data_IF_643031898426
#
_entry.id   IF_643031898426
#
_cell.length_a   1.000
_cell.length_b   1.000
_cell.length_c   1.000
_cell.angle_alpha   90.00
_cell.angle_beta   90.00
_cell.angle_gamma   90.00
#
_symmetry.space_group_name_H-M   'P 1'
#
loop_
_entity.id
_entity.type
_entity.pdbx_description
1 polymer ?
#
# COMPACT_ATOMS: atom_id res chain seq x y z
N UNK A 1 -6.80 -1.41 19.66
CA UNK A 1 -7.26 -0.15 19.44
C UNK A 1 -6.01 1.25 20.72
N UNK A 2 -5.00 1.21 21.09
CA UNK A 2 -4.58 2.50 21.94
C UNK A 2 -5.28 4.22 21.41
N UNK A 3 -5.25 4.78 22.13
CA UNK A 3 -5.65 6.19 22.18
C UNK A 3 -5.15 7.06 21.65
N UNK A 4 -3.36 6.18 21.29
CA UNK A 4 -2.25 7.03 20.47
C UNK A 4 -2.36 6.55 19.10
N UNK A 5 -2.96 6.01 19.01
CA UNK A 5 -3.37 4.90 17.52
C UNK A 5 -4.39 5.95 16.58
N UNK A 6 -5.10 6.73 17.27
CA UNK A 6 -6.51 7.20 16.95
C UNK A 6 -5.53 8.59 16.93
N UNK A 7 -4.69 9.23 18.10
CA UNK A 7 -4.56 10.52 17.55
C UNK A 7 -3.50 10.51 16.52
N UNK A 8 -2.42 9.49 16.26
CA UNK A 8 -1.93 9.59 14.97
C UNK A 8 -2.59 9.49 14.04
N UNK A 9 -3.68 8.42 13.84
CA UNK A 9 -4.44 8.70 12.50
C UNK A 9 -5.17 9.63 12.13
N UNK A 10 -5.56 10.74 13.23
CA UNK A 10 -5.92 11.65 12.90
C UNK A 10 -4.92 13.26 12.66
N UNK A 11 -3.43 12.90 13.03
CA UNK A 11 -2.69 14.05 12.52
C UNK A 11 -2.66 13.44 11.02
N UNK A 12 -2.10 12.04 10.89
CA UNK A 12 -2.07 11.42 9.30
C UNK A 12 -3.38 12.34 8.14
N UNK A 13 -4.91 11.70 8.56
CA UNK A 13 -5.63 12.78 7.63
C UNK A 13 -5.37 14.05 7.90
N UNK A 14 -4.64 14.88 8.13
CA UNK A 14 -4.43 16.50 8.61
C UNK A 14 -3.67 16.32 8.12
N UNK A 15 -2.23 15.59 7.72
CA UNK A 15 -0.99 16.45 6.94
C UNK A 15 -1.45 15.70 5.12
N UNK A 16 -2.53 14.49 5.22
CA UNK A 16 -3.07 14.08 3.72
C UNK A 16 -3.63 15.59 3.40
N UNK A 17 -4.89 15.88 4.37
CA UNK A 17 -5.43 17.20 3.51
C UNK A 17 -5.00 18.21 2.98
N UNK A 18 -3.57 18.87 4.16
CA UNK A 18 -2.86 19.95 3.39
C UNK A 18 -2.27 19.47 2.50
N UNK A 19 -1.68 18.42 2.08
CA UNK A 19 -0.74 18.06 0.63
C UNK A 19 -2.04 17.92 -0.23
N UNK A 20 -3.57 17.22 -0.17
CA UNK A 20 -4.07 17.12 -1.52
C UNK A 20 -4.69 18.74 -1.76
N UNK A 21 -5.02 19.37 -0.88
CA UNK A 21 -5.73 20.68 -0.75
C UNK A 21 -4.83 22.14 -0.83
N UNK A 22 -4.96 22.28 -2.92
CA UNK A 22 -4.25 23.49 -2.95
C UNK A 22 -5.19 24.73 -2.91
N UNK A 23 -5.81 24.63 -3.81
CA UNK A 23 -6.53 25.92 -4.33
C UNK A 23 -8.48 26.34 -4.33
N UNK A 24 -9.18 24.92 -4.23
CA UNK A 24 -10.60 24.49 -4.47
C UNK A 24 -10.57 23.99 -3.61
N UNK A 25 -11.85 24.16 -2.45
CA UNK A 25 -12.74 23.02 -1.74
C UNK A 25 -13.47 22.08 -2.40
N UNK A 26 -13.60 22.27 -3.61
CA UNK A 26 -13.70 20.76 -4.32
C UNK A 26 -13.12 19.96 -4.56
N UNK A 27 -13.60 18.74 -3.84
CA UNK A 27 -13.01 16.88 -4.50
C UNK A 27 -13.48 17.19 -5.43
N UNK A 28 -12.09 17.22 -6.06
CA UNK A 28 -12.17 16.43 -7.66
C UNK A 28 -12.11 15.01 -7.79
N UNK A 29 -12.99 14.80 -9.24
CA UNK A 29 -13.37 13.38 -9.42
C UNK A 29 -12.81 12.33 -9.32
N UNK A 30 -11.59 12.42 -9.38
CA UNK A 30 -10.02 11.81 -9.07
C UNK A 30 -9.72 11.41 -7.58
N UNK A 31 -9.75 12.13 -6.51
CA UNK A 31 -9.55 12.28 -5.42
C UNK A 31 -10.89 11.60 -4.41
N UNK A 32 -12.06 11.50 -5.42
CA UNK A 32 -13.33 10.98 -5.20
C UNK A 32 -13.31 9.34 -5.44
N UNK A 33 -13.04 8.95 -6.57
CA UNK A 33 -12.34 7.75 -7.09
C UNK A 33 -11.54 7.42 -6.20
N UNK A 34 -10.71 7.54 -6.13
CA UNK A 34 -9.41 7.40 -5.16
C UNK A 34 -9.67 6.58 -4.04
N UNK A 35 -10.73 7.77 -3.10
CA UNK A 35 -11.56 7.66 -1.75
C UNK A 35 -11.85 6.00 -1.90
N UNK A 36 -12.73 6.16 -3.20
CA UNK A 36 -13.66 4.87 -3.21
C UNK A 36 -12.93 3.39 -3.78
N UNK A 37 -11.70 3.89 -3.83
CA UNK A 37 -10.59 2.79 -4.25
C UNK A 37 -9.56 2.46 -3.17
N UNK A 38 -9.82 3.63 -2.28
CA UNK A 38 -8.88 3.00 -0.68
C UNK A 38 -9.86 2.73 0.38
N UNK A 39 -11.50 2.51 0.22
CA UNK A 39 -12.29 1.66 0.88
C UNK A 39 -12.18 0.62 0.31
N UNK A 40 -12.28 0.03 -1.02
CA UNK A 40 -12.21 -1.19 -1.90
C UNK A 40 -10.89 -2.14 -1.08
N UNK A 41 -9.95 -1.59 -1.22
CA UNK A 41 -8.23 -1.74 -0.53
C UNK A 41 -8.62 -2.11 0.52
N UNK A 42 -8.69 -1.73 1.25
CA UNK A 42 -9.13 -1.48 2.56
C UNK A 42 -9.69 -2.91 3.21
N UNK A 43 -11.20 -3.19 2.41
CA UNK A 43 -12.00 -4.04 2.53
C UNK A 43 -11.19 -5.42 1.94
N UNK A 44 -10.16 -5.12 0.91
CA UNK A 44 -9.55 -6.16 0.44
C UNK A 44 -7.77 -6.74 1.47
N UNK A 45 -7.36 -5.85 2.02
CA UNK A 45 -6.74 -6.05 3.30
C UNK A 45 -7.09 -6.79 3.87
N UNK A 46 -8.24 -6.67 4.63
CA UNK A 46 -9.19 -7.28 5.59
C UNK A 46 -9.43 -8.62 5.23
N UNK A 47 -10.24 -8.87 3.81
CA UNK A 47 -10.28 -10.25 3.40
C UNK A 47 -9.06 -11.08 3.60
N UNK A 48 -7.99 -10.68 2.72
CA UNK A 48 -6.15 -11.38 2.85
C UNK A 48 -5.86 -11.33 4.31
N UNK A 49 -6.13 -10.49 5.13
CA UNK A 49 -5.48 -11.16 6.30
C UNK A 49 -6.33 -11.87 7.41
N UNK A 50 -7.99 -12.28 6.90
CA UNK A 50 -8.68 -13.64 7.65
C UNK A 50 -7.87 -14.39 6.77
N UNK A 51 -7.91 -14.39 5.57
CA UNK A 51 -7.47 -15.55 4.43
C UNK A 51 -5.96 -16.51 4.77
N UNK A 52 -5.18 -15.43 5.09
CA UNK A 52 -3.76 -15.40 5.36
C UNK A 52 -3.40 -16.56 6.07
N UNK A 53 -4.26 -16.34 7.23
CA UNK A 53 -4.22 -17.53 8.35
C UNK A 53 -5.16 -19.37 8.21
N UNK A 54 -5.31 -19.44 6.92
CA UNK A 54 -5.92 -20.21 6.80
C UNK A 54 -5.28 -20.79 5.68
N UNK A 55 -4.60 -20.55 4.79
CA UNK A 55 -4.12 -20.52 3.37
C UNK A 55 -2.54 -20.55 3.17
N UNK A 56 -1.69 -21.16 2.83
CA UNK A 56 -0.23 -20.35 2.69
C UNK A 56 -0.48 -19.53 1.55
N UNK A 57 0.14 -18.28 1.93
CA UNK A 57 0.27 -16.59 1.16
C UNK A 57 0.76 -16.86 -0.18
N UNK A 58 1.68 -17.40 -0.30
CA UNK A 58 2.19 -17.71 -1.69
C UNK A 58 1.27 -18.17 -3.04
N UNK A 59 0.62 -19.02 -2.19
CA UNK A 59 -0.33 -20.09 -3.40
C UNK A 59 -1.81 -19.04 -3.43
N UNK A 60 -1.70 -18.16 -2.41
CA UNK A 60 -3.12 -16.95 -2.33
C UNK A 60 -2.58 -15.84 -3.28
N UNK A 61 -1.44 -15.03 -3.26
CA UNK A 61 -0.96 -14.61 -3.92
C UNK A 61 -1.05 -14.69 -5.32
N UNK A 62 -0.50 -16.01 -5.73
CA UNK A 62 -0.32 -16.50 -7.06
C UNK A 62 -1.53 -16.54 -7.61
N UNK A 63 -3.00 -16.79 -7.19
CA UNK A 63 -4.29 -17.06 -7.35
C UNK A 63 -4.91 -15.75 -7.83
N UNK A 64 -4.14 -14.81 -7.19
CA UNK A 64 -4.77 -13.46 -6.56
C UNK A 64 -4.25 -12.87 -8.31
N UNK A 65 -2.97 -12.84 -8.69
CA UNK A 65 -2.45 -12.05 -9.82
C UNK A 65 -2.73 -13.25 -11.11
N UNK A 66 -3.12 -14.10 -11.00
CA UNK A 66 -3.77 -14.83 -12.37
C UNK A 66 -5.28 -14.45 -12.26
N UNK A 67 -6.17 -14.10 -11.55
CA UNK A 67 -7.23 -13.69 -11.61
C UNK A 67 -7.50 -12.05 -11.86
N UNK A 68 -6.61 -10.97 -11.11
CA UNK A 68 -6.26 -9.93 -11.38
C UNK A 68 -5.66 -9.40 -13.28
N UNK A 69 -4.90 -10.70 -13.78
CA UNK A 69 -4.58 -10.83 -14.93
C UNK A 69 -5.65 -11.07 -16.34
N UNK A 70 -6.93 -11.89 -15.53
CA UNK A 70 -7.79 -11.97 -16.65
C UNK A 70 -8.67 -11.04 -16.37
N UNK A 71 -8.96 -10.61 -15.40
CA UNK A 71 -10.21 -9.72 -15.55
C UNK A 71 -9.26 -8.34 -15.88
N UNK A 72 -8.03 -7.66 -15.41
CA UNK A 72 -7.53 -6.75 -16.58
C UNK A 72 -6.98 -7.18 -18.09
N UNK A 73 -6.91 -8.53 -18.77
CA UNK A 73 -6.86 -8.23 -19.71
C UNK A 73 -8.72 -8.56 -20.66
N UNK A 74 -9.49 -8.94 -19.88
CA UNK A 74 -10.67 -8.92 -19.97
C UNK A 74 -11.28 -7.18 -20.09
N UNK A 75 -11.25 -6.37 -19.11
CA UNK A 75 -11.08 -4.87 -19.06
C UNK A 75 -10.68 -4.35 -20.51
N UNK A 76 -9.31 -4.74 -20.82
CA UNK A 76 -8.61 -3.99 -21.55
C UNK A 76 -9.49 -4.67 -23.02
N UNK A 77 -9.73 -5.51 -23.58
CA UNK A 77 -10.49 -5.67 -24.74
C UNK A 77 -11.76 -5.30 -24.77
N UNK A 78 -12.74 -4.94 -23.29
CA UNK A 78 -13.41 -4.32 -23.53
C UNK A 78 -13.78 -2.73 -23.66
N UNK A 79 -12.59 -1.82 -22.69
CA UNK A 79 -12.62 -0.81 -22.81
C UNK A 79 -11.68 0.10 -23.37
N UNK A 80 -10.40 -0.37 -24.06
CA UNK A 80 -9.72 -0.30 -24.99
C UNK A 80 -9.67 -0.29 -26.24
N UNK A 81 -9.39 0.04 -26.80
CA UNK A 81 -8.87 0.30 -28.05
C UNK A 81 -7.67 -0.39 -28.68
N UNK A 82 -7.28 -1.45 -28.70
CA UNK A 82 -6.34 -1.97 -28.15
C UNK A 82 -5.28 -2.11 -29.71
N UNK A 83 -4.34 -1.27 -30.36
CA UNK A 83 -3.44 -0.77 -31.16
C UNK A 83 -1.90 -1.10 -31.14
N UNK A 84 -1.66 -2.02 -32.11
CA UNK A 84 -0.38 -2.49 -31.76
C UNK A 84 0.86 -1.29 -31.73
N UNK A 85 0.45 -0.62 -32.21
CA UNK A 85 1.53 0.70 -31.88
C UNK A 85 1.77 1.78 -30.26
N UNK A 86 0.39 1.63 -29.94
CA UNK A 86 -0.13 2.31 -28.46
C UNK A 86 0.80 0.33 -27.58
N UNK A 87 0.32 -0.43 -27.76
CA UNK A 87 1.54 -1.41 -27.22
C UNK A 87 2.91 -1.49 -27.47
N UNK A 88 3.36 -1.13 -28.70
CA UNK A 88 5.08 -1.30 -28.62
C UNK A 88 5.15 0.17 -27.98
N UNK A 89 4.70 1.51 -28.03
CA UNK A 89 4.96 2.37 -26.94
C UNK A 89 4.74 2.12 -25.28
N UNK A 90 3.89 1.39 -24.93
CA UNK A 90 3.76 1.15 -23.42
C UNK A 90 4.17 -0.03 -23.14
N UNK A 91 5.61 -1.03 -24.28
CA UNK A 91 5.85 -2.07 -23.53
C UNK A 91 7.39 -1.77 -22.55
N UNK A 92 7.77 -0.98 -22.71
CA UNK A 92 8.56 -0.82 -21.62
C UNK A 92 8.30 -0.21 -20.50
N UNK A 93 7.35 0.45 -19.96
CA UNK A 93 6.17 0.84 -18.57
C UNK A 93 5.56 -0.70 -18.20
N UNK A 94 5.25 -1.05 -19.49
CA UNK A 94 4.26 -2.42 -18.43
C UNK A 94 5.19 -3.35 -18.46
N UNK A 95 6.54 -3.86 -18.85
CA UNK A 95 7.47 -4.35 -18.51
C UNK A 95 7.74 -4.22 -17.29
N UNK A 96 8.75 -2.53 -17.03
CA UNK A 96 9.03 -2.33 -15.85
C UNK A 96 8.15 -2.75 -14.72
N UNK A 97 7.18 -2.17 -15.00
CA UNK A 97 6.19 -2.28 -13.79
C UNK A 97 5.79 -3.33 -12.94
N UNK A 98 5.36 -4.46 -14.30
CA UNK A 98 4.90 -5.95 -14.44
C UNK A 98 6.18 -6.80 -13.62
N UNK A 99 7.56 -6.81 -14.22
CA UNK A 99 8.14 -7.35 -13.88
C UNK A 99 9.62 -6.93 -13.03
N UNK A 100 9.40 -5.54 -12.56
CA UNK A 100 10.47 -4.79 -11.90
C UNK A 100 9.48 -4.79 -10.23
N UNK A 101 8.74 -3.67 -10.60
CA UNK A 101 7.34 -3.58 -9.55
C UNK A 101 6.78 -5.04 -8.52
N UNK A 102 5.72 -5.18 -9.64
CA UNK A 102 4.92 -6.15 -8.96
C UNK A 102 5.93 -7.83 -8.51
N UNK A 103 6.60 -7.95 -10.23
CA UNK A 103 7.40 -9.19 -9.99
C UNK A 103 8.41 -9.40 -8.98
N UNK A 104 9.46 -8.48 -8.68
CA UNK A 104 10.14 -8.47 -8.07
C UNK A 104 10.20 -7.60 -6.26
N UNK A 105 9.63 -6.47 -6.62
CA UNK A 105 9.40 -6.04 -5.61
C UNK A 105 8.60 -6.23 -4.48
N UNK A 106 7.53 -6.41 -5.42
CA UNK A 106 6.30 -7.16 -4.10
C UNK A 106 6.52 -8.51 -3.97
N UNK A 107 7.51 -9.28 -4.78
CA UNK A 107 7.73 -10.88 -3.91
C UNK A 107 8.88 -10.66 -2.63
N UNK A 108 9.99 -9.92 -2.96
CA UNK A 108 10.85 -9.44 -1.77
C UNK A 108 10.01 -8.61 -1.04
N UNK A 109 9.07 -7.91 -0.72
CA UNK A 109 8.26 -7.49 0.22
C UNK A 109 7.32 -8.41 0.80
N UNK A 110 6.36 -9.10 0.14
CA UNK A 110 6.26 -10.36 1.04
C UNK A 110 6.87 -11.18 1.66
N UNK A 111 8.15 -11.61 1.36
CA UNK A 111 9.57 -12.18 1.54
C UNK A 111 9.86 -11.96 2.89
N UNK A 112 10.33 -10.53 2.65
CA UNK A 112 11.04 -9.68 3.54
C UNK A 112 9.86 -9.50 4.70
N UNK A 113 8.60 -9.00 4.73
CA UNK A 113 7.48 -8.89 5.65
C UNK A 113 6.93 -10.51 6.92
N UNK A 114 7.37 -11.67 6.10
CA UNK A 114 7.20 -13.10 6.13
C UNK A 114 8.30 -13.38 7.58
N UNK A 115 8.82 -12.31 7.50
CA UNK A 115 10.42 -12.97 8.43
C UNK A 115 10.37 -10.92 9.72
N UNK A 116 9.65 -10.44 9.00
CA UNK A 116 9.90 -8.86 9.95
C UNK A 116 8.62 -8.67 10.78
N UNK A 117 9.19 -7.95 11.99
CA UNK A 117 7.62 -7.65 12.53
C UNK A 117 6.72 -6.47 11.82
N UNK A 118 5.73 -6.72 12.30
CA UNK A 118 5.05 -5.97 11.59
C UNK A 118 5.26 -4.56 11.87
N UNK A 119 5.68 -3.67 12.66
CA UNK A 119 5.90 -2.41 12.63
C UNK A 119 7.02 -2.19 12.26
N UNK A 120 8.41 -2.77 12.11
CA UNK A 120 9.49 -2.94 10.85
C UNK A 120 8.64 -2.65 9.28
N UNK A 121 7.54 -3.40 9.24
CA UNK A 121 7.43 -3.18 7.71
C UNK A 121 6.44 -2.30 7.66
N UNK A 122 6.01 -1.78 8.42
CA UNK A 122 4.97 -0.63 8.45
C UNK A 122 5.57 0.70 8.08
N UNK A 123 7.07 0.71 8.61
CA UNK A 123 8.05 1.78 9.22
C UNK A 123 8.79 2.20 7.46
N UNK A 124 8.71 0.93 6.76
CA UNK A 124 9.74 0.44 5.58
C UNK A 124 8.44 0.64 4.42
N UNK A 125 7.39 0.49 4.42
CA UNK A 125 6.00 1.20 3.76
C UNK A 125 6.33 2.32 3.60
N UNK A 126 5.72 2.95 4.86
CA UNK A 126 5.59 4.54 4.94
C UNK A 126 6.80 5.24 4.40
N UNK A 127 8.09 4.69 4.52
CA UNK A 127 9.15 5.34 3.94
C UNK A 127 9.07 5.36 2.04
N UNK A 128 8.21 4.47 1.69
CA UNK A 128 8.40 4.54 -0.07
C UNK A 128 7.51 5.36 -0.49
N UNK A 129 6.42 6.17 0.44
CA UNK A 129 6.29 7.40 -0.11
C UNK A 129 6.87 8.43 -0.22
N UNK A 130 8.08 8.42 0.78
CA UNK A 130 9.42 9.27 0.76
C UNK A 130 9.68 9.69 -0.50
N UNK A 131 10.15 8.17 -0.68
CA UNK A 131 11.07 7.84 -2.13
C UNK A 131 10.11 8.22 -3.29
N UNK A 132 9.26 7.54 -3.30
CA UNK A 132 8.03 8.36 -4.56
C UNK A 132 7.89 9.40 -4.54
N UNK A 133 7.99 10.44 -3.67
CA UNK A 133 7.90 11.87 -3.74
C UNK A 133 9.35 12.56 -3.99
N UNK A 134 10.88 12.01 -3.69
CA UNK A 134 11.83 12.57 -4.22
C UNK A 134 11.93 11.97 -5.72
N UNK A 135 11.70 10.69 -5.84
CA UNK A 135 11.86 10.14 -7.22
C UNK A 135 10.75 11.20 -8.15
N UNK A 136 9.60 11.31 -7.81
CA UNK A 136 8.57 13.06 -8.72
C UNK A 136 9.17 13.53 -8.98
N UNK A 137 10.08 14.37 -7.89
CA UNK A 137 10.81 15.28 -7.52
C UNK A 137 12.60 15.16 -8.72
N UNK A 138 13.13 14.30 -8.94
CA UNK A 138 13.93 13.95 -9.58
C UNK A 138 13.62 13.43 -10.97
N UNK A 139 12.85 12.98 -10.92
CA UNK A 139 12.45 12.31 -12.45
C UNK A 139 11.55 12.86 -13.47
N UNK A 140 10.45 13.66 -12.61
CA UNK A 140 9.35 14.09 -13.26
C UNK A 140 9.32 15.67 -13.47
N UNK A 141 10.66 16.31 -12.59
CA UNK A 141 10.70 17.94 -12.25
C UNK A 141 9.88 18.59 -11.74
N UNK A 142 8.92 17.31 -10.62
CA UNK A 142 7.89 18.53 -10.54
C UNK A 142 7.84 19.07 -9.04
N UNK A 143 7.69 19.99 -8.65
CA UNK A 143 8.19 20.69 -7.96
C UNK A 143 6.64 21.10 -6.67
N UNK A 144 7.33 20.11 -5.55
CA UNK A 144 6.57 20.17 -4.20
C UNK A 144 6.90 21.82 -3.80
N UNK A 145 6.14 22.43 -3.38
CA UNK A 145 5.22 23.58 -2.77
C UNK A 145 5.75 23.52 -1.74
N UNK A 146 5.86 24.69 -0.65
CA UNK A 146 6.15 24.06 0.74
C UNK A 146 5.10 23.88 1.73
N UNK A 147 3.98 23.95 1.54
CA UNK A 147 2.66 23.31 1.99
C UNK A 147 2.71 21.90 1.38
N UNK A 148 3.01 20.83 0.27
CA UNK A 148 3.07 19.83 -0.01
C UNK A 148 4.24 19.25 0.81
N UNK A 149 4.91 19.46 1.15
CA UNK A 149 6.29 19.14 2.04
C UNK A 149 6.13 19.07 3.26
N UNK A 150 5.48 20.09 3.72
CA UNK A 150 4.80 20.06 5.05
C UNK A 150 3.48 19.18 5.00
N UNK A 151 2.92 18.81 4.48
CA UNK A 151 1.43 18.18 4.49
C UNK A 151 2.54 16.46 4.72
N UNK A 152 3.13 16.23 3.50
CA UNK A 152 3.45 14.75 3.87
C UNK A 152 4.71 14.30 4.74
N UNK A 153 5.36 15.93 5.62
CA UNK A 153 6.04 15.43 6.75
C UNK A 153 4.98 15.50 8.05
N UNK A 154 4.19 15.88 8.24
CA UNK A 154 2.99 15.53 9.30
C UNK A 154 2.35 14.63 9.00
N UNK A 155 1.92 13.95 7.51
CA UNK A 155 1.19 12.74 7.49
C UNK A 155 1.76 11.59 7.85
N UNK A 156 3.76 11.54 7.97
CA UNK A 156 4.81 10.58 7.83
C UNK A 156 4.50 10.65 9.18
N UNK A 157 4.59 11.55 10.17
CA UNK A 157 4.74 11.92 11.39
C UNK A 157 3.59 11.16 11.81
N UNK A 158 2.59 11.56 11.63
CA UNK A 158 1.30 10.87 12.57
C UNK A 158 0.97 9.41 12.38
N UNK A 159 1.51 9.08 10.76
CA UNK A 159 1.97 7.27 10.67
C UNK A 159 2.70 6.39 11.63
N UNK A 160 4.17 7.65 11.57
CA UNK A 160 5.02 6.56 12.67
C UNK A 160 4.74 6.74 14.07
N UNK A 161 4.11 7.94 14.50
CA UNK A 161 3.90 7.63 15.75
C UNK A 161 2.47 6.50 16.11
N UNK A 162 1.64 6.61 15.29
CA UNK A 162 0.82 5.36 15.23
C UNK A 162 0.93 4.00 15.42
N UNK A 163 2.42 3.52 14.67
CA UNK A 163 3.13 2.14 14.65
C UNK A 163 4.17 2.27 15.96
N UNK A 164 4.71 2.83 15.95
CA UNK A 164 5.62 3.14 17.63
C UNK A 164 5.02 2.78 18.61
N UNK A 165 3.94 3.19 18.96
CA UNK A 165 2.88 2.77 19.75
C UNK A 165 2.73 1.27 20.27
N UNK A 166 2.64 0.93 19.02
CA UNK A 166 2.08 -0.80 18.76
C UNK A 166 3.38 -1.62 19.31
N UNK A 167 4.24 -1.10 18.55
CA UNK A 167 5.69 -1.62 19.17
C UNK A 167 6.06 -1.76 20.42
N UNK A 168 5.68 -0.83 21.37
CA UNK A 168 5.69 -0.55 22.67
C UNK A 168 4.63 -1.25 23.71
N UNK A 169 3.80 -1.95 23.06
CA UNK A 169 2.87 -2.73 23.76
C UNK A 169 2.77 -4.28 23.60
N UNK A 170 3.71 -4.79 24.26
CA UNK A 170 3.68 -6.33 24.69
C UNK A 170 2.59 -7.51 24.37
N UNK A 171 0.97 -6.87 24.34
CA UNK A 171 0.03 -7.54 24.62
C UNK A 171 -0.41 -7.95 22.78
N UNK A 172 -0.22 -7.34 21.73
CA UNK A 172 -0.25 -7.80 20.57
C UNK A 172 1.01 -8.40 20.19
N UNK A 173 2.07 -8.89 20.68
CA UNK A 173 3.23 -9.40 19.75
C UNK A 173 2.68 -10.84 20.63
N UNK A 174 2.18 -10.98 21.97
CA UNK A 174 1.85 -12.64 22.28
C UNK A 174 0.27 -12.97 21.65
N UNK A 175 -0.08 -11.78 21.05
CA UNK A 175 -1.54 -12.43 20.35
C UNK A 175 -0.88 -12.96 18.90
N UNK A 176 -0.17 -12.17 17.90
CA UNK A 176 0.68 -12.50 17.15
C UNK A 176 1.36 -13.91 17.19
N UNK A 177 2.42 -14.00 18.02
CA UNK A 177 3.10 -15.08 18.51
C UNK A 177 2.51 -16.90 18.72
N UNK A 178 0.99 -16.02 19.30
CA UNK A 178 0.05 -17.58 19.36
C UNK A 178 -0.67 -17.72 18.57
N UNK A 179 -0.88 -16.82 17.52
CA UNK A 179 -1.72 -16.84 16.72
C UNK A 179 -1.08 -17.75 15.42
N UNK A 180 0.72 -17.38 15.53
CA UNK A 180 1.85 -18.39 14.57
C UNK A 180 1.96 -19.68 14.92
N UNK A 181 1.74 -19.61 16.54
CA UNK A 181 2.42 -21.14 16.87
C UNK A 181 0.87 -21.83 17.09
N UNK A 182 -0.36 -21.32 16.94
CA UNK A 182 -1.51 -22.30 16.66
C UNK A 182 -1.61 -22.45 14.94
N UNK A 183 -0.68 -21.99 14.31
CA UNK A 183 -1.08 -21.78 12.95
C UNK A 183 0.07 -22.93 12.61
N UNK A 184 1.11 -23.51 13.27
CA UNK A 184 2.41 -24.04 13.08
C UNK A 184 2.16 -25.76 13.50
N UNK A 185 0.86 -25.63 14.79
CA UNK A 185 0.25 -26.67 15.09
C UNK A 185 -0.22 -27.96 14.89
N UNK A 186 -1.10 -26.84 13.62
CA UNK A 186 -2.72 -27.54 13.04
C UNK A 186 -1.76 -28.03 11.22
N UNK A 187 -0.78 -27.52 11.34
CA UNK A 187 0.05 -28.06 9.67
C UNK A 187 0.92 -29.53 10.20
N UNK A 188 0.89 -30.13 11.52
CA UNK A 188 1.61 -31.08 11.62
C UNK A 188 0.56 -32.49 11.96
#
# INVERSE_FOLDING_TARGET
ISMSTWFGSIITIVGLYLLCVKDSLFISYGEFLELIGAFFWTIHILVIDRFSRKVDVLKLSFFQFITCSILSLLAALFLETISLETLRQAMVPILYGGIGSVGIAYTLQVVGQKNAQPSHAAIILSMETVFAAIGGWIMLNERLGFQELLGCAIMLAGMLLSQLQNVNNPQEEKELVLDSSFSEADES
#
